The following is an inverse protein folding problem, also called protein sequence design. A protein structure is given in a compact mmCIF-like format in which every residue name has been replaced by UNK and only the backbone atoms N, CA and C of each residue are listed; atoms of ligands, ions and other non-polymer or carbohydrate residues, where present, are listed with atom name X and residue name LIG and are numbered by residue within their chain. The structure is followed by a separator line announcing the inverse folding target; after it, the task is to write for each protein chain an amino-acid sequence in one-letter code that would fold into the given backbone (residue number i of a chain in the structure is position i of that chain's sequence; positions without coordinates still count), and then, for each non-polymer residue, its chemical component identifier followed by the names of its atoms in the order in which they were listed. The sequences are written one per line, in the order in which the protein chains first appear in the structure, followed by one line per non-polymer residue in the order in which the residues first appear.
data_IF_959053684141
#
_entry.id   IF_959053684141
#
_cell.length_a   1.000
_cell.length_b   1.000
_cell.length_c   1.000
_cell.angle_alpha   90.00
_cell.angle_beta   90.00
_cell.angle_gamma   90.00
#
_symmetry.space_group_name_H-M   'P 1'
#
loop_
_entity.id
_entity.type
_entity.pdbx_description
1 polymer ?
#
# COMPACT_ATOMS: atom_id res chain seq x y z
N UNK A 1 19.43 -2.00 -22.83
CA UNK A 1 18.47 -1.51 -22.23
C UNK A 1 18.02 -2.91 -21.16
N UNK A 2 18.16 -4.35 -21.10
CA UNK A 2 17.49 -5.34 -20.68
C UNK A 2 17.84 -4.87 -18.91
N UNK A 3 18.98 -5.01 -18.87
CA UNK A 3 19.11 -5.18 -17.47
C UNK A 3 19.15 -3.82 -16.60
N UNK A 4 18.25 -3.16 -17.16
CA UNK A 4 17.50 -1.52 -16.05
C UNK A 4 16.17 -2.11 -15.11
N UNK A 5 16.55 -1.63 -14.26
CA UNK A 5 15.66 -2.61 -13.38
C UNK A 5 13.85 -1.83 -13.23
N UNK A 6 13.56 -1.04 -13.84
CA UNK A 6 11.53 -0.30 -14.57
C UNK A 6 11.71 -1.67 -15.57
N UNK A 7 12.45 -2.00 -16.61
CA UNK A 7 12.28 -2.76 -17.44
C UNK A 7 12.11 -4.00 -17.14
N UNK A 8 12.61 -4.90 -16.02
CA UNK A 8 12.88 -5.89 -15.71
C UNK A 8 11.69 -5.86 -14.97
N UNK A 9 10.85 -4.86 -13.62
CA UNK A 9 10.22 -4.60 -13.15
C UNK A 9 8.14 -5.05 -14.56
N UNK A 10 8.30 -4.08 -14.83
CA UNK A 10 7.48 -3.78 -15.93
C UNK A 10 7.32 -5.29 -16.95
N UNK A 11 8.35 -6.36 -16.94
CA UNK A 11 8.18 -7.63 -17.93
C UNK A 11 7.84 -8.38 -17.00
N UNK A 12 7.77 -8.22 -15.55
CA UNK A 12 7.52 -9.36 -14.65
C UNK A 12 6.09 -9.34 -13.78
N UNK A 13 5.06 -8.13 -14.67
CA UNK A 13 3.91 -8.22 -14.11
C UNK A 13 3.21 -8.65 -15.35
N UNK A 14 1.84 -8.76 -14.98
CA UNK A 14 0.82 -9.49 -15.69
C UNK A 14 0.10 -7.93 -17.10
N UNK A 15 -0.34 -8.07 -18.04
CA UNK A 15 -1.20 -7.07 -19.27
C UNK A 15 -2.06 -6.51 -18.37
N UNK A 16 -3.00 -7.16 -17.19
CA UNK A 16 -3.54 -6.09 -16.78
C UNK A 16 -3.18 -5.63 -15.81
N UNK A 17 -1.95 -5.92 -14.73
CA UNK A 17 -1.65 -5.34 -13.96
C UNK A 17 -0.66 -3.57 -14.46
N UNK A 18 -0.37 -4.13 -16.30
CA UNK A 18 0.41 -3.23 -16.93
C UNK A 18 -0.54 -1.81 -17.12
N UNK A 19 -2.08 -2.50 -17.56
CA UNK A 19 -3.12 -1.81 -17.95
C UNK A 19 -2.90 -0.76 -16.10
N UNK A 20 -3.41 -1.05 -15.50
CA UNK A 20 -3.33 -0.49 -14.49
C UNK A 20 -2.67 0.27 -13.91
N UNK A 21 -1.10 0.00 -13.98
CA UNK A 21 -0.20 0.82 -14.03
C UNK A 21 0.41 2.34 -15.08
N UNK A 22 -0.28 1.73 -15.99
CA UNK A 22 -0.77 3.15 -17.21
C UNK A 22 -1.68 3.78 -16.61
N UNK A 23 -3.03 3.72 -16.26
CA UNK A 23 -3.95 4.52 -15.36
C UNK A 23 -3.28 5.23 -14.24
N UNK A 24 -2.42 4.26 -13.52
CA UNK A 24 -1.63 5.27 -12.54
C UNK A 24 -0.62 6.11 -12.75
N UNK A 25 -0.52 5.90 -14.28
CA UNK A 25 0.75 7.19 -14.72
C UNK A 25 0.29 8.44 -15.34
N UNK A 26 -1.21 8.07 -16.00
CA UNK A 26 -1.28 9.14 -16.21
C UNK A 26 -2.32 9.88 -15.66
N UNK A 27 -2.80 9.64 -14.43
CA UNK A 27 -3.47 9.79 -13.44
C UNK A 27 -2.21 11.34 -12.30
N UNK A 28 -3.21 12.30 -12.94
CA UNK A 28 -2.73 13.76 -12.49
C UNK A 28 -2.30 14.30 -10.67
N UNK A 29 -3.24 13.06 -9.94
CA UNK A 29 -3.02 12.88 -8.69
C UNK A 29 -1.73 11.96 -8.50
N UNK A 30 -1.44 11.42 -9.33
CA UNK A 30 -0.19 10.52 -8.95
C UNK A 30 1.10 11.22 -10.28
N UNK A 31 0.65 11.65 -10.84
CA UNK A 31 1.83 12.20 -11.80
C UNK A 31 1.62 13.05 -12.67
N UNK A 32 2.55 14.33 -12.49
CA UNK A 32 2.16 15.89 -13.81
C UNK A 32 3.34 15.55 -14.85
N UNK A 33 3.53 14.74 -14.57
CA UNK A 33 5.59 14.91 -15.04
C UNK A 33 4.82 14.19 -16.59
N UNK A 34 4.85 15.31 -17.54
CA UNK A 34 4.67 14.81 -19.09
C UNK A 34 5.72 13.48 -19.68
N UNK A 35 7.01 13.67 -19.14
CA UNK A 35 8.32 13.41 -19.44
C UNK A 35 8.15 11.69 -18.78
N UNK A 36 7.87 11.49 -17.69
CA UNK A 36 7.85 10.23 -17.37
C UNK A 36 6.88 9.49 -17.90
N UNK A 37 5.54 10.03 -18.25
CA UNK A 37 4.32 9.57 -19.07
C UNK A 37 4.77 8.98 -20.30
N UNK A 38 5.78 9.97 -21.06
CA UNK A 38 5.85 9.45 -22.87
C UNK A 38 7.00 8.80 -22.51
N UNK A 39 8.07 8.71 -21.21
CA UNK A 39 9.05 7.47 -20.72
C UNK A 39 7.98 6.16 -20.76
N UNK A 40 6.98 6.02 -20.29
CA UNK A 40 6.59 4.70 -19.40
C UNK A 40 5.98 4.40 -21.19
N UNK A 41 5.15 5.44 -22.26
CA UNK A 41 4.14 4.59 -23.27
C UNK A 41 5.01 3.98 -23.78
N UNK A 42 6.56 4.54 -23.96
CA UNK A 42 7.47 4.01 -25.27
C UNK A 42 7.55 2.72 -24.47
N UNK A 43 8.25 2.38 -23.18
CA UNK A 43 8.18 1.11 -22.70
C UNK A 43 7.09 0.17 -22.71
N UNK A 44 5.88 0.88 -22.88
CA UNK A 44 4.40 -0.04 -22.79
C UNK A 44 4.05 -0.67 -24.19
N UNK A 45 4.24 0.14 -25.25
CA UNK A 45 4.53 -0.35 -26.83
C UNK A 45 5.30 -1.10 -26.73
N UNK A 46 6.83 -0.97 -26.30
CA UNK A 46 7.86 -2.17 -26.92
C UNK A 46 7.85 -3.27 -25.75
N UNK A 47 7.29 -3.35 -24.85
CA UNK A 47 6.82 -4.55 -23.82
C UNK A 47 5.85 -5.46 -24.43
N UNK A 48 4.30 -5.00 -25.03
CA UNK A 48 3.34 -5.19 -25.78
C UNK A 48 3.94 -5.95 -27.26
N UNK A 49 4.72 -5.07 -27.71
CA UNK A 49 5.40 -5.85 -29.38
C UNK A 49 6.70 -6.62 -28.99
N UNK A 50 6.69 -7.32 -27.71
CA UNK A 50 8.26 -7.72 -27.76
C UNK A 50 9.66 -7.33 -28.12
N UNK A 51 9.17 -6.15 -28.23
CA UNK A 51 10.58 -5.35 -29.00
C UNK A 51 11.56 -4.53 -27.78
N UNK A 52 11.32 -4.72 -26.75
CA UNK A 52 12.03 -4.12 -25.41
C UNK A 52 13.70 -3.93 -25.74
N UNK A 53 13.78 -5.38 -26.65
CA UNK A 53 16.25 -5.37 -26.76
C UNK A 53 16.32 -4.72 -27.89
N UNK A 54 15.28 -4.05 -28.70
CA UNK A 54 15.48 -3.13 -29.55
C UNK A 54 15.37 -1.91 -29.02
N UNK A 55 15.22 -1.45 -28.26
CA UNK A 55 15.61 -0.21 -27.53
C UNK A 55 16.57 0.28 -27.36
N UNK A 56 16.89 1.79 -27.70
CA UNK A 56 18.55 1.96 -26.87
C UNK A 56 17.83 3.56 -26.30
N UNK A 57 18.60 3.85 -25.45
CA UNK A 57 18.28 5.09 -24.44
C UNK A 57 18.25 6.29 -25.52
N UNK A 58 19.07 6.78 -26.30
CA UNK A 58 18.85 7.49 -27.25
C UNK A 58 17.13 7.94 -28.26
N UNK A 59 16.93 6.50 -29.00
CA UNK A 59 15.82 6.50 -29.37
C UNK A 59 14.57 7.02 -28.27
N UNK A 60 14.55 6.74 -27.41
CA UNK A 60 13.59 6.75 -26.12
C UNK A 60 13.75 8.28 -25.69
N UNK A 61 15.38 8.74 -25.10
CA UNK A 61 15.22 10.08 -25.35
C UNK A 61 14.74 11.18 -26.18
N UNK A 62 14.64 11.34 -27.36
CA UNK A 62 14.92 11.87 -28.77
C UNK A 62 12.87 11.40 -28.72
N UNK A 63 12.07 10.53 -28.23
CA UNK A 63 10.68 10.53 -27.90
C UNK A 63 10.22 11.70 -26.65
N UNK A 64 10.89 11.45 -25.80
CA UNK A 64 10.59 12.17 -24.23
C UNK A 64 11.11 13.84 -24.53
N UNK A 65 12.35 13.75 -25.00
CA UNK A 65 12.88 15.47 -25.59
C UNK A 65 13.41 15.51 -27.05
N UNK A 66 12.01 15.92 -27.71
CA UNK A 66 12.50 16.27 -29.11
C UNK A 66 13.43 17.54 -29.27
N UNK A 67 14.48 17.15 -30.06
CA UNK A 67 15.19 17.93 -30.35
C UNK A 67 16.54 18.49 -29.03
N UNK A 68 16.50 17.66 -28.05
CA UNK A 68 17.48 17.74 -27.53
C UNK A 68 19.06 16.92 -27.32
N UNK A 69 20.02 17.66 -27.12
CA UNK A 69 20.99 16.84 -27.15
C UNK A 69 20.87 15.63 -26.03
N UNK A 70 21.38 14.18 -26.13
CA UNK A 70 21.18 13.46 -25.53
C UNK A 70 22.23 13.25 -23.89
N UNK A 71 21.36 13.27 -22.70
CA UNK A 71 21.72 13.56 -21.45
C UNK A 71 21.85 12.31 -20.80
N UNK A 72 22.71 11.86 -20.55
CA UNK A 72 22.72 10.37 -19.98
C UNK A 72 22.27 10.55 -18.19
N UNK A 73 22.57 11.69 -17.60
CA UNK A 73 22.37 11.66 -15.96
C UNK A 73 20.35 12.14 -15.87
N UNK A 74 20.05 12.63 -16.88
CA UNK A 74 18.90 12.82 -17.11
C UNK A 74 18.16 12.06 -17.20
N UNK A 75 18.36 11.13 -18.19
CA UNK A 75 17.81 9.89 -18.57
C UNK A 75 17.80 8.69 -17.83
N UNK A 76 18.89 8.35 -16.49
CA UNK A 76 19.20 8.10 -15.51
C UNK A 76 18.23 8.23 -14.43
N UNK A 77 18.13 9.75 -14.10
CA UNK A 77 17.21 10.09 -13.36
C UNK A 77 15.61 9.53 -13.61
N UNK A 78 15.28 9.64 -15.29
CA UNK A 78 13.71 9.19 -15.62
C UNK A 78 13.56 8.08 -15.12
N UNK A 79 14.95 6.76 -15.22
CA UNK A 79 14.43 5.59 -14.69
C UNK A 79 14.46 5.35 -13.13
N UNK A 80 15.02 5.96 -12.27
CA UNK A 80 14.82 5.76 -11.27
C UNK A 80 13.30 6.80 -10.83
N UNK A 81 13.00 7.80 -11.21
CA UNK A 81 11.78 8.40 -11.44
C UNK A 81 10.23 7.10 -11.18
N UNK A 82 10.78 6.65 -12.98
CA UNK A 82 9.38 5.71 -12.75
C UNK A 82 9.56 4.36 -12.22
N UNK A 83 10.63 3.87 -11.84
CA UNK A 83 11.16 2.47 -10.54
C UNK A 83 10.36 3.34 -9.42
N UNK A 84 10.68 4.92 -8.40
CA UNK A 84 9.73 5.29 -7.75
C UNK A 84 7.84 5.24 -7.95
N UNK A 85 7.51 5.47 -8.75
CA UNK A 85 6.43 5.32 -9.50
C UNK A 85 5.83 3.70 -9.34
N UNK A 86 6.42 3.11 -10.08
CA UNK A 86 5.96 1.88 -10.07
C UNK A 86 6.08 0.84 -8.29
N UNK A 87 7.25 1.45 -7.35
CA UNK A 87 6.71 0.43 -6.04
C UNK A 87 5.61 1.05 -5.36
N UNK A 88 5.33 2.69 -5.53
CA UNK A 88 4.50 3.27 -4.79
C UNK A 88 3.20 2.34 -5.72
N UNK A 89 2.89 2.06 -6.65
CA UNK A 89 1.66 1.62 -7.54
C UNK A 89 1.50 0.49 -7.03
N UNK A 90 2.93 -0.58 -7.00
CA UNK A 90 2.71 -1.37 -6.20
C UNK A 90 2.10 -1.48 -4.23
N UNK A 91 2.78 -0.90 -3.90
CA UNK A 91 2.31 -0.47 -2.41
C UNK A 91 0.86 -0.41 -2.14
N UNK A 92 0.55 1.14 -3.11
CA UNK A 92 -0.99 1.02 -3.15
C UNK A 92 -2.01 -0.18 -3.59
N UNK A 93 -1.48 -1.24 -4.41
CA UNK A 93 -2.04 -2.46 -4.62
C UNK A 93 -2.54 -3.30 -3.63
N UNK A 94 -1.16 -3.61 -2.84
CA UNK A 94 -1.39 -4.61 -1.56
C UNK A 94 -2.17 -3.86 -0.82
N UNK A 95 -2.33 -2.24 -0.26
CA UNK A 95 -2.79 -1.79 0.21
C UNK A 95 -4.43 -1.52 0.02
N UNK A 96 -4.92 -1.76 -1.28
CA UNK A 96 -6.29 -1.65 -1.62
C UNK A 96 -7.13 -3.35 -1.69
N UNK A 97 -6.17 -4.37 -1.43
CA UNK A 97 -6.07 -5.72 -1.02
C UNK A 97 -6.41 -5.83 0.45
N UNK A 98 -5.93 -4.93 1.08
CA UNK A 98 -5.64 -5.14 2.97
C UNK A 98 -7.00 -4.74 3.46
N UNK A 99 -8.53 -5.10 3.14
CA UNK A 99 -9.19 -4.41 3.71
C UNK A 99 -9.72 -4.30 5.01
N UNK A 100 -9.12 -4.91 5.81
CA UNK A 100 -9.14 -4.54 7.15
C UNK A 100 -7.63 -3.30 7.72
N UNK A 101 -7.01 -3.38 7.17
CA UNK A 101 -5.78 -2.12 7.24
C UNK A 101 -6.50 -0.99 6.28
N UNK A 102 -6.72 -1.30 5.49
CA UNK A 102 -7.82 0.22 4.84
C UNK A 102 -8.61 0.97 5.88
N UNK A 103 -9.41 0.28 6.14
CA UNK A 103 -10.44 0.57 7.28
C UNK A 103 -10.20 1.13 8.60
N UNK A 104 -8.93 0.63 9.30
CA UNK A 104 -8.23 1.25 10.45
C UNK A 104 -8.23 2.62 9.76
N UNK A 105 -7.18 3.05 8.63
CA UNK A 105 -6.65 4.02 8.50
C UNK A 105 -7.89 5.23 7.79
N UNK A 106 -9.31 4.75 6.94
CA UNK A 106 -10.70 5.22 7.60
C UNK A 106 -11.04 5.95 8.41
N UNK A 107 -11.07 4.85 9.37
CA UNK A 107 -11.56 5.26 11.01
C UNK A 107 -10.81 6.59 10.90
N UNK A 108 -9.13 6.31 11.56
CA UNK A 108 -7.91 7.26 11.92
C UNK A 108 -8.11 8.48 10.90
N UNK A 109 -7.92 8.64 9.93
CA UNK A 109 -8.50 9.48 8.83
C UNK A 109 -9.97 10.17 8.81
N UNK A 110 -10.82 9.59 9.79
CA UNK A 110 -12.04 10.71 9.79
C UNK A 110 -12.09 11.27 11.39
N UNK A 111 -11.01 10.06 12.14
CA UNK A 111 -11.01 10.37 13.45
C UNK A 111 -10.05 12.00 13.13
N UNK A 112 -8.86 12.01 13.36
CA UNK A 112 -8.09 13.14 12.97
C UNK A 112 -8.48 14.44 12.42
N UNK A 113 -9.78 14.41 11.69
CA UNK A 113 -10.52 15.49 11.10
C UNK A 113 -11.50 16.19 11.79
N UNK A 114 -11.72 15.17 12.30
CA UNK A 114 -13.62 15.55 13.21
C UNK A 114 -14.93 15.06 12.51
N UNK A 115 -14.37 14.26 11.17
CA UNK A 115 -15.52 13.96 10.60
C UNK A 115 -16.74 13.19 11.05
N UNK A 116 -17.39 13.91 11.98
CA UNK A 116 -18.56 12.79 13.17
C UNK A 116 -19.48 12.22 11.78
N UNK A 117 -20.07 13.10 10.88
CA UNK A 117 -20.89 11.98 10.22
C UNK A 117 -20.31 11.42 9.50
N UNK A 118 -19.37 10.35 9.26
CA UNK A 118 -18.58 9.72 8.75
C UNK A 118 -18.21 8.17 9.79
N UNK A 119 -18.66 8.33 10.61
CA UNK A 119 -17.97 7.60 11.67
C UNK A 119 -18.63 6.64 11.62
N UNK A 120 -20.17 6.23 11.89
CA UNK A 120 -21.10 4.73 12.16
C UNK A 120 -20.92 4.29 10.70
N UNK A 121 -20.83 4.68 9.60
CA UNK A 121 -20.18 3.83 8.11
C UNK A 121 -19.29 3.00 8.42
N UNK A 122 -18.45 3.76 9.03
CA UNK A 122 -16.77 3.20 8.71
C UNK A 122 -16.54 2.26 10.02
N UNK A 123 -17.55 2.34 11.32
CA UNK A 123 -17.55 1.38 12.10
C UNK A 123 -18.40 0.06 11.36
N UNK A 124 -19.50 0.64 11.43
CA UNK A 124 -20.23 -0.66 10.47
C UNK A 124 -19.50 -1.41 9.65
N UNK A 125 -18.63 -0.84 8.87
CA UNK A 125 -17.57 -1.47 8.03
C UNK A 125 -16.67 -2.75 8.90
N UNK A 126 -15.66 -1.96 10.08
CA UNK A 126 -14.88 -2.63 10.81
C UNK A 126 -15.94 -3.76 11.23
N UNK A 127 -17.09 -3.85 12.16
CA UNK A 127 -17.66 -5.13 12.59
C UNK A 127 -18.44 -5.44 11.54
N UNK A 128 -18.56 -5.70 10.10
CA UNK A 128 -18.59 -6.77 9.08
C UNK A 128 -17.33 -7.33 9.35
N UNK A 129 -16.07 -6.40 8.75
CA UNK A 129 -15.02 -7.15 8.68
C UNK A 129 -14.32 -7.99 9.78
N UNK A 130 -14.53 -7.90 11.06
CA UNK A 130 -14.22 -8.70 12.10
C UNK A 130 -15.01 -9.51 12.83
N UNK A 131 -16.33 -9.78 11.77
CA UNK A 131 -17.23 -10.95 11.92
C UNK A 131 -16.73 -12.06 10.65
N UNK A 132 -16.40 -11.53 9.23
CA UNK A 132 -16.67 -12.29 8.03
C UNK A 132 -15.27 -12.74 8.32
N UNK A 133 -13.83 -12.02 9.13
CA UNK A 133 -13.03 -12.59 8.53
C UNK A 133 -12.15 -14.14 9.32
N UNK A 134 -12.05 -15.20 8.68
CA UNK A 134 -11.67 -16.13 9.19
C UNK A 134 -10.36 -16.68 9.71
N UNK A 135 -9.26 -15.22 8.92
CA UNK A 135 -8.14 -15.53 9.11
C UNK A 135 -7.61 -15.24 10.39
N UNK A 136 -6.76 -15.86 11.49
CA UNK A 136 -5.99 -15.66 12.67
C UNK A 136 -4.71 -15.60 12.51
N UNK A 137 -3.90 -15.54 11.61
CA UNK A 137 -2.98 -15.11 11.37
C UNK A 137 -2.24 -13.82 12.84
N UNK A 138 -0.96 -13.85 12.62
CA UNK A 138 -1.08 -12.55 14.06
C UNK A 138 -1.04 -11.43 13.47
N UNK A 139 -0.71 -11.10 11.77
CA UNK A 139 -0.99 -9.83 11.12
C UNK A 139 -2.12 -9.73 11.52
N UNK A 140 -3.45 -10.48 11.40
CA UNK A 140 -4.57 -10.16 11.58
C UNK A 140 -5.07 -9.40 13.06
N UNK A 141 -4.51 -10.18 14.19
CA UNK A 141 -4.38 -9.90 15.59
C UNK A 141 -4.14 -8.38 15.33
N UNK A 142 -2.77 -7.95 14.86
CA UNK A 142 -2.15 -6.76 14.81
C UNK A 142 -3.01 -5.76 14.36
N UNK A 143 -3.75 -6.15 12.87
CA UNK A 143 -4.91 -5.01 12.34
C UNK A 143 -6.11 -4.82 13.84
N UNK A 144 -6.32 -6.18 14.32
CA UNK A 144 -7.61 -5.85 15.53
C UNK A 144 -6.84 -4.92 16.08
N UNK A 145 -6.26 -5.11 16.90
CA UNK A 145 -5.54 -4.42 18.10
C UNK A 145 -5.01 -2.87 17.42
N UNK A 146 -4.99 -2.53 16.21
CA UNK A 146 -4.92 -1.44 15.81
C UNK A 146 -6.08 -0.43 15.45
N UNK A 147 -7.17 -0.99 15.28
CA UNK A 147 -8.81 -0.71 14.98
C UNK A 147 -9.51 -0.76 16.27
N UNK A 148 -9.06 -1.22 17.39
CA UNK A 148 -9.87 -1.31 18.75
C UNK A 148 -9.07 -0.02 19.35
N UNK A 149 -7.54 0.56 19.07
CA UNK A 149 -7.31 1.47 19.82
C UNK A 149 -7.92 2.87 19.16
N UNK A 150 -7.98 2.72 18.12
CA UNK A 150 -8.86 3.40 17.52
C UNK A 150 -10.46 3.76 17.77
N UNK A 151 -10.98 2.98 17.70
CA UNK A 151 -12.34 2.90 18.18
C UNK A 151 -11.88 3.30 19.40
N UNK A 152 -11.18 3.34 20.76
CA UNK A 152 -11.10 3.46 22.42
C UNK A 152 -10.86 5.25 21.88
N UNK A 153 -9.87 5.54 21.18
CA UNK A 153 -9.51 6.89 21.35
C UNK A 153 -11.18 7.81 20.61
N UNK A 154 -11.48 7.45 19.27
CA UNK A 154 -12.91 7.96 19.22
C UNK A 154 -13.99 8.07 20.70
N UNK A 155 -14.34 7.08 21.08
CA UNK A 155 -14.78 7.09 22.16
C UNK A 155 -14.56 8.28 23.26
N UNK A 156 -13.39 8.05 23.71
CA UNK A 156 -12.84 8.94 24.77
C UNK A 156 -12.65 10.44 24.03
N UNK A 157 -12.40 10.48 22.67
CA UNK A 157 -12.72 12.25 22.46
C UNK A 157 -13.83 12.72 22.66
N UNK A 158 -15.21 11.81 22.11
CA UNK A 158 -16.68 11.93 22.00
C UNK A 158 -17.24 12.38 23.37
N UNK A 159 -16.60 11.07 24.18
CA UNK A 159 -17.01 12.03 25.32
C UNK A 159 -16.29 13.18 26.30
N UNK A 160 -15.15 13.70 26.44
CA UNK A 160 -14.70 14.92 26.33
C UNK A 160 -15.57 15.58 25.98
N UNK A 161 -15.95 15.88 24.84
CA UNK A 161 -17.17 16.86 24.39
C UNK A 161 -18.51 17.07 25.13
N UNK A 162 -19.23 15.95 25.66
CA UNK A 162 -20.36 15.55 25.50
C UNK A 162 -20.83 16.16 27.12
N UNK A 163 -20.04 16.49 28.35
CA UNK A 163 -19.81 16.93 29.61
C UNK A 163 -20.83 16.32 30.39
N UNK A 164 -21.69 15.28 30.18
CA UNK A 164 -22.94 14.49 30.81
C UNK A 164 -22.26 12.92 30.98
N UNK A 165 -21.86 12.59 32.07
CA UNK A 165 -22.03 11.70 32.83
C UNK A 165 -21.96 10.18 31.93
N UNK A 166 -21.44 9.16 32.82
CA UNK A 166 -21.00 7.88 32.79
C UNK A 166 -20.07 7.12 31.93
N UNK A 167 -18.85 6.27 32.80
CA UNK A 167 -18.23 5.40 32.26
C UNK A 167 -19.06 3.87 32.07
N UNK A 168 -20.41 4.15 31.20
CA UNK A 168 -20.95 3.02 30.97
C UNK A 168 -20.73 2.47 29.57
N UNK A 169 -20.26 3.29 28.84
CA UNK A 169 -19.91 1.72 27.59
C UNK A 169 -18.57 1.40 27.48
N UNK A 170 -18.50 -0.13 28.00
CA UNK A 170 -17.64 -0.98 28.33
C UNK A 170 -16.35 -0.78 27.22
N UNK A 171 -15.32 -0.16 27.68
CA UNK A 171 -14.18 0.47 27.07
C UNK A 171 -13.44 -0.82 26.34
N UNK A 172 -13.43 -0.80 25.05
CA UNK A 172 -12.44 -2.24 24.16
C UNK A 172 -11.15 -2.14 24.89
N UNK A 173 -10.74 -1.94 26.08
CA UNK A 173 -9.39 -1.93 26.82
C UNK A 173 -8.72 -3.35 26.72
N UNK A 174 -9.91 -4.64 27.10
CA UNK A 174 -9.66 -5.92 26.71
C UNK A 174 -9.22 -6.52 25.80
N UNK A 175 -9.96 -6.03 24.46
CA UNK A 175 -9.77 -6.65 23.22
C UNK A 175 -8.72 -5.85 22.79
N UNK A 176 -8.12 -4.75 23.11
CA UNK A 176 -6.96 -3.84 22.80
C UNK A 176 -5.42 -5.26 23.34
N UNK A 177 -5.71 -4.99 24.86
CA UNK A 177 -4.79 -6.23 25.32
C UNK A 177 -4.89 -7.62 24.80
N UNK A 178 -5.89 -8.34 24.69
CA UNK A 178 -6.19 -9.50 23.95
C UNK A 178 -5.34 -9.38 22.30
N UNK A 179 -6.25 -9.20 21.89
CA UNK A 179 -5.38 -8.72 20.56
C UNK A 179 -3.93 -8.24 20.14
N UNK A 180 -3.59 -7.20 21.19
CA UNK A 180 -1.88 -7.48 20.92
C UNK A 180 -1.03 -8.41 21.64
N UNK A 181 -1.22 -9.51 23.11
CA UNK A 181 -1.14 -10.42 23.36
C UNK A 181 -1.14 -11.83 22.40
N UNK A 182 -2.01 -11.79 21.42
CA UNK A 182 -2.41 -13.04 20.54
C UNK A 182 -1.56 -12.46 19.62
N UNK A 183 -1.44 -11.37 19.27
CA UNK A 183 -0.49 -10.98 17.85
C UNK A 183 1.38 -11.56 18.40
N UNK A 184 1.88 -11.18 19.59
CA UNK A 184 3.14 -11.35 20.17
C UNK A 184 3.18 -12.79 20.34
N UNK A 185 1.98 -13.51 21.01
CA UNK A 185 2.62 -14.82 21.13
C UNK A 185 2.64 -15.52 19.68
N UNK A 186 1.57 -15.51 18.73
CA UNK A 186 1.94 -16.04 17.81
C UNK A 186 3.39 -15.78 17.05
N UNK A 187 3.48 -14.27 17.00
CA UNK A 187 5.00 -14.03 16.15
C UNK A 187 5.85 -15.13 16.83
N UNK A 188 6.10 -14.62 18.34
CA UNK A 188 7.20 -15.51 18.87
C UNK A 188 7.70 -16.69 19.20
N UNK A 189 5.80 -17.58 18.94
CA UNK A 189 6.20 -19.41 18.44
C UNK A 189 6.66 -19.39 16.92
N UNK A 190 6.03 -18.60 16.13
CA UNK A 190 6.84 -18.60 14.89
C UNK A 190 8.21 -18.89 14.55
N UNK A 191 8.72 -17.59 15.22
CA UNK A 191 10.31 -17.62 15.16
C UNK A 191 10.93 -18.53 15.58
N UNK A 192 10.25 -18.93 16.96
CA UNK A 192 10.72 -20.28 17.91
C UNK A 192 11.16 -21.50 16.95
N UNK A 193 9.92 -21.78 16.08
CA UNK A 193 9.94 -22.93 15.12
C UNK A 193 10.70 -23.03 13.99
N UNK A 194 10.71 -21.71 13.65
CA UNK A 194 11.94 -21.25 12.71
C UNK A 194 13.18 -21.77 13.07
N UNK A 195 13.45 -21.58 14.13
CA UNK A 195 15.24 -21.32 14.26
C UNK A 195 15.32 -22.88 15.39
N UNK A 196 13.92 -23.37 15.36
CA UNK A 196 14.29 -25.55 15.91
C UNK A 196 14.70 -26.08 14.57
N UNK A 197 13.47 -25.39 13.51
CA UNK A 197 13.89 -25.99 11.68
C UNK A 197 15.42 -25.87 11.33
N UNK A 198 15.61 -24.86 11.60
CA UNK A 198 17.65 -24.73 11.41
C UNK A 198 18.45 -25.35 12.08
N UNK A 199 17.92 -25.22 13.44
CA UNK A 199 18.88 -26.49 14.13
C UNK A 199 18.93 -28.01 13.26
N UNK A 200 17.67 -28.31 13.03
CA UNK A 200 17.99 -29.88 12.78
C UNK A 200 18.82 -29.85 11.54
N UNK A 201 19.04 -29.00 10.90
CA UNK A 201 19.03 -29.10 9.51
C UNK A 201 20.72 -28.55 9.95
N UNK A 202 21.55 -29.07 10.63
CA UNK A 202 22.97 -28.41 10.96
C UNK A 202 22.93 -30.30 11.85
#
# INVERSE_FOLDING_TARGET
MKDRKIISALTSISIYELNSFSKYIHSPFFNVNTHITTFYEVLEEAIRDGSVEKLTPKQIWSRIHPNVAYNNQKFLKLNSDLVNHFENFMAQREFDQAESVKTNFKLEAVRKRNIEKLYNGIIGEVERLQKTEFNQSAEFYMTKYLIERNLFSLKTENEKKTEKTEITSTLNIKDISDNLDYFYIIEKLKQFCTLLSWKKNV
#
